data_IF_046417392576
#
_entry.id   IF_046417392576
#
_cell.length_a   1.000
_cell.length_b   1.000
_cell.length_c   1.000
_cell.angle_alpha   90.00
_cell.angle_beta   90.00
_cell.angle_gamma   90.00
#
_symmetry.space_group_name_H-M   'P 1'
#
loop_
_entity.id
_entity.type
_entity.pdbx_description
1 polymer ?
#
# COMPACT_ATOMS: atom_id res chain seq x y z
N UNK A 1 15.53 -18.37 18.76
CA UNK A 1 15.41 -17.95 19.82
C UNK A 1 14.23 -18.05 20.01
N UNK A 2 13.41 -17.78 21.26
CA UNK A 2 12.15 -17.76 21.49
C UNK A 2 11.56 -16.34 21.44
N UNK A 3 10.96 -16.29 20.59
CA UNK A 3 10.11 -14.92 20.32
C UNK A 3 9.25 -14.72 21.76
N UNK A 4 9.53 -13.37 22.49
CA UNK A 4 8.53 -13.60 23.17
C UNK A 4 7.71 -12.13 22.64
N UNK A 5 6.04 -12.31 22.96
CA UNK A 5 5.11 -10.95 22.62
C UNK A 5 4.05 -11.19 23.91
N UNK A 6 4.22 -9.80 24.35
CA UNK A 6 3.51 -9.37 25.28
C UNK A 6 2.71 -8.26 24.49
N UNK A 7 1.68 -7.64 25.39
CA UNK A 7 0.63 -7.17 24.84
C UNK A 7 -0.15 -5.92 25.67
N UNK A 8 -0.45 -4.66 24.80
CA UNK A 8 -0.93 -3.73 25.85
C UNK A 8 -1.92 -2.91 25.02
N UNK A 9 -2.57 -3.29 25.90
CA UNK A 9 -4.01 -2.35 25.80
C UNK A 9 -4.36 -1.09 25.37
N UNK A 10 -4.69 -0.35 24.73
CA UNK A 10 -4.43 0.83 24.06
C UNK A 10 -6.17 1.89 24.27
N UNK A 11 -5.64 2.77 23.13
CA UNK A 11 -6.54 3.79 23.41
C UNK A 11 -8.58 3.61 22.34
N UNK A 12 -9.78 4.05 22.29
CA UNK A 12 -10.62 3.65 21.66
C UNK A 12 -9.87 3.90 20.16
N UNK A 13 -10.86 2.73 19.55
CA UNK A 13 -10.27 2.84 17.84
C UNK A 13 -11.44 3.63 17.28
N UNK A 14 -13.01 4.14 17.59
CA UNK A 14 -13.76 4.52 17.28
C UNK A 14 -14.25 5.52 18.05
N UNK A 15 -14.53 6.44 17.42
CA UNK A 15 -15.49 7.93 17.74
C UNK A 15 -17.09 7.23 17.76
N UNK A 16 -18.26 7.54 18.71
CA UNK A 16 -19.22 7.25 18.62
C UNK A 16 -20.14 7.99 17.82
N UNK A 17 -19.47 9.04 16.47
CA UNK A 17 -20.11 8.98 15.35
C UNK A 17 -19.78 8.29 14.18
N UNK A 18 -18.72 7.30 14.57
CA UNK A 18 -18.31 5.92 13.47
C UNK A 18 -19.03 4.71 13.54
N UNK A 19 -19.32 4.56 15.19
CA UNK A 19 -20.27 3.66 15.54
C UNK A 19 -21.38 4.25 15.26
N UNK A 20 -22.02 4.86 15.34
CA UNK A 20 -23.56 5.67 14.79
C UNK A 20 -23.51 5.28 13.28
N UNK A 21 -22.59 5.57 12.69
CA UNK A 21 -22.68 4.70 11.04
C UNK A 21 -22.61 3.53 10.53
N UNK A 22 -21.97 2.61 11.61
CA UNK A 22 -22.00 1.61 11.46
C UNK A 22 -23.06 0.74 11.65
N UNK A 23 -23.95 1.12 12.70
CA UNK A 23 -24.62 0.20 13.77
C UNK A 23 -25.71 0.05 12.76
N UNK A 24 -26.61 0.92 11.64
CA UNK A 24 -27.64 0.44 11.02
C UNK A 24 -27.39 -0.94 10.25
N UNK A 25 -25.96 -0.64 9.71
CA UNK A 25 -25.48 -1.70 8.90
C UNK A 25 -25.19 -3.27 9.45
N UNK A 26 -24.88 -3.01 10.60
CA UNK A 26 -24.44 -3.69 11.78
C UNK A 26 -26.27 -4.30 11.86
N UNK A 27 -26.92 -3.91 12.52
CA UNK A 27 -28.55 -3.83 12.64
C UNK A 27 -29.04 -4.62 11.38
N UNK A 28 -28.75 -4.65 10.38
CA UNK A 28 -29.32 -5.50 9.35
C UNK A 28 -28.97 -6.75 9.08
N UNK A 29 -27.30 -7.39 9.82
CA UNK A 29 -27.62 -8.43 9.94
C UNK A 29 -28.18 -9.15 11.19
N UNK A 30 -28.16 -8.33 12.05
CA UNK A 30 -28.68 -8.68 13.46
C UNK A 30 -29.38 -7.64 14.03
N UNK A 31 -30.63 -7.60 14.23
CA UNK A 31 -31.81 -6.36 14.77
C UNK A 31 -31.22 -6.50 16.34
N UNK A 32 -30.33 -7.65 17.23
CA UNK A 32 -30.43 -7.60 18.68
C UNK A 32 -29.16 -6.33 18.68
N UNK A 33 -28.22 -6.47 18.09
CA UNK A 33 -26.67 -5.22 17.80
C UNK A 33 -27.36 -3.85 18.36
N UNK A 34 -27.21 -3.73 19.21
CA UNK A 34 -27.32 -2.19 19.90
C UNK A 34 -26.10 -1.38 20.29
N UNK A 35 -24.60 -1.97 20.24
CA UNK A 35 -23.48 -1.08 19.89
C UNK A 35 -21.99 -1.83 19.44
N UNK A 36 -20.99 -0.94 19.50
CA UNK A 36 -19.50 -1.24 19.10
C UNK A 36 -18.96 -0.55 19.86
N UNK A 37 -17.81 -1.41 20.70
CA UNK A 37 -16.77 -0.87 21.22
C UNK A 37 -16.17 -1.21 20.55
N UNK A 38 -14.57 -0.11 20.10
CA UNK A 38 -13.52 -0.38 19.83
C UNK A 38 -12.21 0.06 20.52
N UNK A 39 -11.33 -1.09 20.60
CA UNK A 39 -9.78 -0.43 21.26
C UNK A 39 -8.64 -0.53 20.13
N UNK A 40 -7.54 -0.27 20.61
CA UNK A 40 -6.49 -0.51 19.73
C UNK A 40 -5.81 -1.58 20.80
N UNK A 41 -4.94 -3.08 20.49
CA UNK A 41 -4.17 -3.41 20.93
C UNK A 41 -2.73 -3.69 20.30
N UNK A 42 -1.81 -3.50 21.05
CA UNK A 42 -0.40 -3.72 20.50
C UNK A 42 -0.04 -4.80 21.12
N UNK A 43 0.69 -5.34 20.32
CA UNK A 43 1.50 -6.54 19.85
C UNK A 43 2.94 -6.29 20.21
N UNK A 44 4.02 -6.56 21.07
CA UNK A 44 5.35 -6.28 20.99
C UNK A 44 5.51 -7.14 21.05
N UNK A 45 6.78 -7.86 19.77
CA UNK A 45 7.84 -9.06 20.20
C UNK A 45 9.43 -8.61 19.88
N UNK A 46 10.06 -9.55 21.51
CA UNK A 46 11.53 -9.35 21.38
C UNK A 46 11.74 -10.80 21.30
N UNK A 47 13.21 -10.58 21.38
CA UNK A 47 13.96 -11.71 22.12
C UNK A 47 14.24 -12.11 23.47
N UNK A 48 13.16 -11.21 24.06
CA UNK A 48 13.36 -11.17 26.16
C UNK A 48 11.87 -10.96 26.14
N UNK A 49 11.57 -11.54 27.67
CA UNK A 49 10.61 -11.00 27.90
C UNK A 49 11.21 -9.54 28.66
N UNK A 50 10.32 -8.68 28.36
CA UNK A 50 10.52 -7.03 29.38
C UNK A 50 10.30 -7.63 30.91
N UNK A 51 11.40 -6.48 31.26
CA UNK A 51 11.42 -6.02 32.84
C UNK A 51 10.10 -5.17 33.26
N UNK A 52 10.46 -4.44 34.61
CA UNK A 52 9.01 -4.12 34.56
C UNK A 52 9.40 -2.93 34.18
N UNK A 53 11.01 -2.29 34.43
CA UNK A 53 11.34 -0.78 33.68
C UNK A 53 11.05 -0.55 32.29
N UNK A 54 11.05 -1.83 31.20
CA UNK A 54 10.53 -1.96 30.26
C UNK A 54 9.38 -1.79 29.71
N UNK A 55 8.60 -2.37 30.30
CA UNK A 55 7.34 -2.53 30.50
C UNK A 55 6.49 -1.52 30.94
N UNK A 56 7.01 -0.43 31.44
CA UNK A 56 6.41 1.09 32.30
C UNK A 56 7.02 1.42 30.67
N UNK A 57 7.93 1.88 30.10
CA UNK A 57 8.50 2.54 28.98
C UNK A 57 7.66 2.27 27.92
N UNK A 58 7.35 0.58 27.36
CA UNK A 58 6.22 0.30 26.68
C UNK A 58 5.07 0.98 26.53
N UNK A 59 4.18 0.49 28.21
CA UNK A 59 3.22 0.86 28.53
C UNK A 59 3.23 2.44 27.91
N UNK A 60 4.18 3.41 28.61
CA UNK A 60 3.73 5.14 28.46
C UNK A 60 4.15 5.26 27.09
N UNK A 61 4.80 4.37 26.11
CA UNK A 61 5.34 4.95 24.68
C UNK A 61 3.60 4.41 23.73
N UNK A 62 2.69 3.53 24.19
CA UNK A 62 1.43 3.08 23.63
C UNK A 62 0.60 3.56 24.27
N UNK A 63 0.77 4.47 24.88
CA UNK A 63 -0.60 5.44 25.68
C UNK A 63 -0.93 6.71 24.86
N UNK A 64 -1.16 6.72 23.52
CA UNK A 64 -1.84 7.71 23.25
C UNK A 64 -3.53 7.68 22.67
N UNK A 65 -3.94 9.02 22.52
CA UNK A 65 -5.43 9.10 21.66
C UNK A 65 -6.31 8.98 22.74
N UNK A 66 -7.40 9.28 23.16
CA UNK A 66 -8.17 8.88 23.58
C UNK A 66 -8.21 7.80 25.05
N UNK A 67 -8.41 8.10 26.30
CA UNK A 67 -8.59 6.71 26.76
C UNK A 67 -9.77 5.43 26.29
N UNK A 68 -10.29 4.65 26.39
CA UNK A 68 -10.62 3.54 26.82
C UNK A 68 -11.67 3.74 27.52
N UNK A 69 -12.85 3.86 27.56
CA UNK A 69 -13.58 3.58 28.57
C UNK A 69 -14.32 2.77 29.39
N UNK A 70 -13.82 1.42 29.66
CA UNK A 70 -13.92 0.21 29.79
C UNK A 70 -13.34 -0.18 30.55
N UNK A 71 -12.30 0.02 31.06
CA UNK A 71 -11.24 -1.21 31.98
C UNK A 71 -11.69 -1.03 33.73
N UNK A 72 -13.04 -0.51 33.71
CA UNK A 72 -12.60 -0.01 35.10
C UNK A 72 -14.24 -0.82 35.69
N UNK A 73 -14.71 -0.87 34.54
CA UNK A 73 -16.68 -1.88 34.62
C UNK A 73 -16.53 -3.25 33.74
N UNK A 74 -16.90 -3.93 34.76
CA UNK A 74 -17.00 -5.43 33.79
C UNK A 74 -18.20 -5.32 32.48
N UNK A 75 -18.58 -4.02 31.90
CA UNK A 75 -19.32 -4.22 30.68
C UNK A 75 -18.36 -3.83 29.58
N UNK A 76 -16.71 -3.30 29.78
CA UNK A 76 -16.05 -3.64 28.85
C UNK A 76 -15.26 -4.70 28.44
N UNK A 77 -15.72 -5.82 28.84
CA UNK A 77 -15.89 -7.40 28.39
C UNK A 77 -17.29 -7.87 27.55
N UNK A 78 -18.30 -7.37 27.83
CA UNK A 78 -19.09 -7.60 27.45
C UNK A 78 -19.43 -7.68 26.38
N UNK A 79 -20.10 -8.53 25.23
CA UNK A 79 -20.26 -8.47 23.80
C UNK A 79 -19.10 -9.65 22.86
N UNK A 80 -19.49 -9.99 22.21
CA UNK A 80 -18.67 -10.95 20.67
C UNK A 80 -17.48 -10.17 20.18
N UNK A 81 -16.22 -10.82 20.54
CA UNK A 81 -15.29 -10.79 20.18
C UNK A 81 -14.37 -10.62 18.82
N UNK A 82 -14.55 -9.58 17.92
CA UNK A 82 -13.97 -9.58 16.74
C UNK A 82 -12.46 -8.72 17.05
N UNK A 83 -11.42 -9.69 16.49
CA UNK A 83 -10.21 -8.82 15.85
C UNK A 83 -9.84 -8.54 14.95
N UNK A 84 -9.39 -7.33 14.52
CA UNK A 84 -9.00 -7.04 13.70
C UNK A 84 -7.44 -6.85 13.48
N UNK A 85 -6.54 -6.95 12.35
CA UNK A 85 -5.11 -7.25 11.79
C UNK A 85 -4.90 -7.30 10.66
N UNK A 86 -3.78 -6.32 10.41
CA UNK A 86 -3.10 -6.65 8.69
C UNK A 86 -2.84 -8.15 8.98
N UNK A 87 -2.77 -8.09 7.66
CA UNK A 87 -2.75 -9.71 6.64
C UNK A 87 -1.64 -10.36 7.12
N UNK A 88 -1.69 -11.60 7.63
CA UNK A 88 -0.45 -12.67 7.71
C UNK A 88 0.21 -12.29 6.90
N UNK A 89 1.59 -12.27 7.37
CA UNK A 89 2.69 -12.48 6.00
C UNK A 89 3.09 -10.70 5.74
N UNK A 90 2.46 -9.88 5.73
CA UNK A 90 2.45 -8.46 5.71
C UNK A 90 2.96 -7.30 6.97
N UNK A 91 3.62 -6.34 6.87
CA UNK A 91 4.06 -5.30 7.91
C UNK A 91 3.44 -4.06 7.78
N UNK A 92 2.65 -3.61 8.57
CA UNK A 92 2.00 -2.25 8.65
C UNK A 92 2.90 -1.04 8.86
N UNK A 93 2.53 -0.03 7.85
CA UNK A 93 3.25 1.33 7.94
C UNK A 93 3.64 1.67 9.72
N UNK A 94 2.52 1.52 9.95
CA UNK A 94 2.49 1.73 11.67
C UNK A 94 3.48 1.07 12.43
N UNK A 95 3.67 0.03 11.91
CA UNK A 95 4.35 -1.16 12.70
C UNK A 95 6.08 -0.62 12.74
N UNK A 96 6.49 -0.03 11.55
CA UNK A 96 7.50 0.34 11.14
C UNK A 96 8.15 1.32 11.79
N UNK A 97 7.14 2.22 12.06
CA UNK A 97 7.12 3.48 12.30
C UNK A 97 7.74 3.44 14.04
N UNK A 98 6.51 2.65 14.54
CA UNK A 98 6.35 2.52 16.10
C UNK A 98 7.67 1.49 16.63
N UNK A 99 8.17 0.60 15.69
CA UNK A 99 9.40 -0.03 16.03
C UNK A 99 10.05 0.73 16.12
N UNK A 100 10.59 1.93 14.98
CA UNK A 100 11.49 2.89 15.21
C UNK A 100 11.56 3.78 16.00
N UNK A 101 10.13 4.64 16.26
CA UNK A 101 10.26 4.99 17.85
C UNK A 101 10.56 4.45 18.90
N UNK A 102 10.53 3.17 19.21
CA UNK A 102 11.08 2.28 20.29
C UNK A 102 12.07 1.94 20.12
N UNK A 103 13.08 2.06 19.29
CA UNK A 103 14.73 1.71 19.08
C UNK A 103 14.82 3.11 19.22
N UNK A 104 14.61 4.38 18.97
CA UNK A 104 15.27 5.68 19.51
C UNK A 104 14.82 5.69 20.36
N UNK A 105 13.87 5.72 21.58
CA UNK A 105 13.73 5.34 23.09
C UNK A 105 14.56 4.41 23.82
N UNK A 106 15.80 3.57 22.81
CA UNK A 106 16.53 2.23 23.31
C UNK A 106 15.72 1.45 23.90
N UNK A 107 14.72 0.95 23.07
CA UNK A 107 13.96 0.04 23.95
C UNK A 107 13.89 -1.28 22.73
N UNK A 108 14.72 -2.41 22.69
CA UNK A 108 14.90 -3.40 21.99
C UNK A 108 13.91 -4.29 21.43
N UNK A 109 13.52 -3.96 21.01
CA UNK A 109 12.43 -4.68 20.25
C UNK A 109 12.48 -5.14 18.41
N UNK A 110 12.16 -6.55 18.65
CA UNK A 110 12.05 -6.76 17.03
C UNK A 110 10.85 -6.39 16.34
N UNK A 111 9.72 -5.79 16.36
CA UNK A 111 8.42 -5.03 15.39
C UNK A 111 7.70 -5.85 16.86
N UNK A 112 7.05 -3.61 16.93
CA UNK A 112 5.46 -3.89 17.32
C UNK A 112 4.56 -3.72 16.68
N UNK A 113 3.58 -4.35 16.54
CA UNK A 113 1.90 -4.39 15.82
C UNK A 113 0.67 -3.56 16.42
N UNK A 114 -0.09 -3.34 15.73
CA UNK A 114 -1.19 -2.60 16.23
C UNK A 114 -2.13 -3.71 15.56
N UNK A 115 -3.17 -3.71 16.89
CA UNK A 115 -4.09 -4.58 16.15
C UNK A 115 -5.76 -3.90 16.83
N UNK A 116 -6.49 -3.80 16.03
CA UNK A 116 -7.81 -3.26 16.72
C UNK A 116 -8.64 -4.70 17.03
N UNK A 117 -9.23 -4.52 18.51
CA UNK A 117 -10.37 -5.12 19.12
C UNK A 117 -11.52 -4.67 19.25
N UNK A 118 -12.76 -5.33 18.79
CA UNK A 118 -14.22 -4.94 18.10
C UNK A 118 -14.65 -5.62 19.36
N UNK A 119 -15.67 -5.24 20.31
CA UNK A 119 -16.88 -5.99 20.54
C UNK A 119 -18.01 -5.28 20.73
N UNK A 120 -18.75 -6.42 20.02
CA UNK A 120 -20.39 -6.44 19.65
C UNK A 120 -21.22 -6.45 20.67
N UNK A 121 -21.95 -5.69 20.98
CA UNK A 121 -22.87 -5.14 22.12
C UNK A 121 -24.64 -5.85 21.52
N UNK A 122 -24.73 -6.80 22.33
CA UNK A 122 -26.23 -7.29 22.03
C UNK A 122 -27.15 -6.57 23.11
N UNK A 123 -28.83 -6.83 22.98
CA UNK A 123 -29.34 -6.31 23.99
C UNK A 123 -30.01 -8.06 24.85
N UNK A 124 -30.19 -7.74 25.75
CA UNK A 124 -29.74 -8.72 27.03
C UNK A 124 -31.67 -9.54 26.15
N UNK A 125 -31.70 -10.62 26.34
CA UNK A 125 -32.51 -11.68 25.95
C UNK A 125 -33.62 -11.69 27.08
N UNK A 126 -35.02 -12.32 26.84
CA UNK A 126 -35.77 -12.30 27.66
C UNK A 126 -35.42 -12.75 28.76
N UNK A 127 -34.83 -14.15 29.32
CA UNK A 127 -34.16 -14.97 30.14
C UNK A 127 -32.79 -14.05 31.16
N UNK A 128 -32.16 -12.89 30.57
CA UNK A 128 -31.14 -11.70 31.36
C UNK A 128 -29.84 -12.42 30.64
N UNK A 129 -29.51 -13.67 29.84
CA UNK A 129 -28.50 -13.83 28.88
C UNK A 129 -28.68 -12.70 27.49
N UNK A 130 -26.84 -12.20 27.07
CA UNK A 130 -27.48 -11.69 26.04
C UNK A 130 -27.39 -13.11 24.56
N UNK A 131 -27.80 -12.92 23.54
CA UNK A 131 -27.86 -13.93 22.83
C UNK A 131 -26.28 -13.72 22.31
N UNK A 132 -25.66 -14.82 21.67
CA UNK A 132 -24.58 -15.16 20.94
C UNK A 132 -25.17 -15.01 19.94
N UNK A 133 -24.45 -14.20 19.37
CA UNK A 133 -24.06 -14.03 17.60
C UNK A 133 -23.82 -15.59 16.95
N UNK A 134 -24.63 -15.83 15.58
CA UNK A 134 -23.83 -17.44 15.38
C UNK A 134 -22.48 -16.85 14.53
N UNK A 135 -21.71 -17.68 14.04
CA UNK A 135 -20.41 -17.90 13.10
C UNK A 135 -20.61 -17.25 12.00
N UNK A 136 -22.02 -17.45 10.99
CA UNK A 136 -21.90 -16.89 10.35
C UNK A 136 -22.21 -15.22 10.29
N UNK A 137 -23.27 -15.07 11.38
CA UNK A 137 -23.10 -13.63 12.06
C UNK A 137 -21.93 -13.04 11.66
N UNK A 138 -21.46 -13.23 12.87
CA UNK A 138 -19.89 -13.07 13.51
C UNK A 138 -19.02 -12.68 12.01
N UNK A 139 -19.14 -13.74 11.40
CA UNK A 139 -18.28 -13.62 9.70
C UNK A 139 -18.85 -12.15 8.89
N UNK A 140 -19.96 -12.01 8.76
CA UNK A 140 -21.00 -11.03 8.36
C UNK A 140 -20.47 -9.43 8.90
N UNK A 141 -20.74 -9.58 10.30
CA UNK A 141 -19.91 -8.32 11.01
C UNK A 141 -18.71 -8.24 10.32
N UNK A 142 -17.55 -8.80 10.86
CA UNK A 142 -16.29 -9.14 10.44
C UNK A 142 -16.05 -8.74 9.44
N UNK A 143 -17.36 -8.42 8.18
CA UNK A 143 -16.58 -8.35 6.98
C UNK A 143 -17.00 -6.52 6.93
N UNK A 144 -17.82 -5.82 8.05
CA UNK A 144 -17.95 -4.59 7.71
C UNK A 144 -16.75 -4.01 8.59
N UNK A 145 -16.02 -4.35 9.47
CA UNK A 145 -15.20 -4.01 9.84
C UNK A 145 -13.30 -4.09 9.52
N UNK A 146 -13.39 -4.58 8.40
CA UNK A 146 -11.60 -4.78 8.20
C UNK A 146 -11.80 -4.43 6.34
N UNK A 147 -10.78 -4.30 5.98
CA UNK A 147 -10.91 -4.03 4.61
C UNK A 147 -9.93 -5.49 4.51
N UNK A 148 -10.44 -6.71 3.50
CA UNK A 148 -10.53 -7.62 3.05
C UNK A 148 -8.81 -7.93 2.22
N UNK A 149 -8.61 -6.67 1.73
CA UNK A 149 -7.48 -6.80 0.95
C UNK A 149 -6.17 -6.35 1.29
N UNK A 150 -5.97 -5.88 3.00
CA UNK A 150 -4.82 -5.42 3.75
C UNK A 150 -5.01 -6.14 5.22
N UNK A 151 -6.08 -6.30 5.55
CA UNK A 151 -6.65 -6.89 7.08
C UNK A 151 -7.75 -8.39 7.11
N UNK A 152 -6.94 -9.09 8.18
CA UNK A 152 -7.66 -9.94 8.55
C UNK A 152 -8.61 -10.22 9.48
N UNK A 153 -9.69 -10.64 9.90
CA UNK A 153 -10.57 -10.79 11.16
C UNK A 153 -10.25 -12.26 11.46
N UNK A 154 -10.69 -12.26 12.66
CA UNK A 154 -10.57 -13.27 13.46
C UNK A 154 -11.39 -13.19 15.10
N UNK A 155 -11.43 -14.46 15.60
CA UNK A 155 -12.39 -14.37 16.82
C UNK A 155 -11.69 -15.09 18.15
N UNK A 156 -10.76 -14.70 18.13
CA UNK A 156 -9.90 -15.25 19.22
C UNK A 156 -8.47 -14.19 18.69
N UNK A 157 -7.76 -13.85 19.68
CA UNK A 157 -7.05 -12.67 19.92
C UNK A 157 -5.86 -13.22 19.87
N UNK A 158 -5.39 -14.47 20.43
CA UNK A 158 -4.28 -15.37 20.63
C UNK A 158 -3.47 -15.67 18.93
N UNK A 159 -5.02 -15.98 18.11
CA UNK A 159 -4.37 -16.15 16.61
C UNK A 159 -3.88 -14.97 15.92
N UNK A 160 -3.42 -13.67 16.67
CA UNK A 160 -3.10 -12.75 16.22
C UNK A 160 -1.24 -12.53 16.65
N UNK A 161 -1.10 -13.56 17.55
CA UNK A 161 0.46 -13.65 17.96
C UNK A 161 0.75 -14.21 16.40
N UNK A 162 0.12 -14.83 15.41
CA UNK A 162 0.58 -15.43 13.99
C UNK A 162 0.94 -14.68 13.41
N UNK A 163 1.05 -13.14 13.44
CA UNK A 163 1.68 -12.20 12.67
C UNK A 163 3.38 -11.96 13.01
N UNK A 164 3.40 -12.87 14.19
CA UNK A 164 5.45 -12.48 14.18
C UNK A 164 5.55 -13.74 14.09
N UNK A 165 5.02 -14.85 13.29
CA UNK A 165 5.68 -16.33 12.45
C UNK A 165 6.58 -16.40 11.50
N UNK A 166 8.13 -16.60 11.75
CA UNK A 166 9.51 -16.43 11.76
C UNK A 166 8.89 -17.74 10.36
N UNK A 167 9.52 -17.42 8.99
CA UNK A 167 9.70 -18.52 7.71
C UNK A 167 10.83 -18.43 7.95
N UNK A 168 10.94 -19.58 7.05
CA UNK A 168 12.45 -19.97 6.26
C UNK A 168 12.63 -19.57 4.75
N UNK A 169 13.38 -19.21 4.77
CA UNK A 169 13.48 -18.62 3.09
C UNK A 169 13.67 -19.81 2.47
N UNK A 170 12.65 -19.45 1.34
CA UNK A 170 12.27 -20.72 0.37
C UNK A 170 13.73 -20.98 -1.12
N UNK A 171 13.76 -22.01 -1.26
CA UNK A 171 15.28 -21.95 -1.86
C UNK A 171 14.36 -21.78 -3.69
N UNK A 172 15.85 -21.38 -3.97
CA UNK A 172 15.69 -20.69 -5.57
C UNK A 172 15.08 -21.62 -6.47
N UNK A 173 14.06 -21.99 -7.48
CA UNK A 173 13.57 -22.87 -8.11
C UNK A 173 14.36 -22.78 -9.55
N UNK A 174 14.53 -23.87 -10.34
CA UNK A 174 15.49 -23.33 -11.70
C UNK A 174 14.11 -23.74 -12.43
N UNK A 175 13.75 -23.55 -13.90
CA UNK A 175 12.92 -24.04 -14.53
C UNK A 175 13.72 -25.13 -15.81
N UNK A 176 13.08 -26.28 -15.82
CA UNK A 176 13.79 -27.56 -17.03
C UNK A 176 14.22 -26.73 -18.47
N UNK A 177 14.51 -25.56 -18.68
CA UNK A 177 14.43 -25.60 -20.12
C UNK A 177 15.02 -26.53 -21.06
N UNK A 178 16.59 -26.94 -20.54
CA UNK A 178 17.70 -27.29 -21.19
C UNK A 178 16.86 -29.30 -21.45
N UNK A 179 15.87 -29.54 -20.77
CA UNK A 179 15.48 -30.95 -20.87
C UNK A 179 13.92 -31.14 -21.76
N UNK A 180 13.41 -29.89 -20.57
CA UNK A 180 11.71 -29.86 -20.87
C UNK A 180 11.20 -28.57 -21.95
N UNK A 181 12.61 -27.87 -22.89
CA UNK A 181 12.56 -27.13 -23.65
C UNK A 181 10.70 -26.12 -23.78
N UNK A 182 10.28 -25.39 -24.70
CA UNK A 182 9.53 -24.43 -24.50
C UNK A 182 8.57 -25.15 -23.55
N UNK A 183 7.59 -26.04 -23.77
CA UNK A 183 6.66 -26.35 -22.71
C UNK A 183 7.16 -26.64 -20.92
N UNK A 184 8.65 -26.83 -20.35
CA UNK A 184 8.83 -25.88 -19.15
C UNK A 184 8.85 -24.80 -19.36
N UNK A 185 9.11 -23.58 -19.92
CA UNK A 185 9.28 -22.21 -20.09
C UNK A 185 7.66 -21.78 -19.76
N UNK A 186 6.47 -22.63 -20.89
CA UNK A 186 4.93 -22.52 -20.61
C UNK A 186 4.58 -22.61 -19.67
N UNK A 187 4.36 -23.31 -19.11
CA UNK A 187 4.29 -23.96 -17.40
C UNK A 187 4.88 -22.69 -16.28
N UNK A 188 5.63 -22.39 -16.24
CA UNK A 188 6.71 -21.74 -15.68
C UNK A 188 5.78 -20.57 -15.68
N UNK A 189 5.60 -19.99 -17.12
CA UNK A 189 4.69 -18.75 -17.40
C UNK A 189 2.92 -19.15 -16.90
N UNK A 190 2.74 -19.91 -16.76
CA UNK A 190 1.20 -20.13 -15.86
C UNK A 190 1.90 -19.82 -14.46
N UNK A 191 2.32 -20.82 -14.13
CA UNK A 191 2.88 -21.10 -12.41
C UNK A 191 3.28 -19.77 -11.92
N UNK A 192 4.09 -18.92 -12.02
CA UNK A 192 4.29 -17.30 -11.97
C UNK A 192 3.47 -16.07 -12.49
N UNK A 193 3.30 -16.52 -13.41
CA UNK A 193 2.10 -15.25 -13.78
C UNK A 193 3.20 -14.18 -14.64
N UNK A 194 3.72 -15.13 -15.16
CA UNK A 194 5.43 -14.09 -16.56
C UNK A 194 4.41 -13.29 -17.46
N UNK A 195 3.52 -13.54 -17.87
CA UNK A 195 2.66 -13.41 -19.39
C UNK A 195 3.57 -12.85 -20.56
N UNK A 196 4.12 -13.96 -20.51
CA UNK A 196 5.27 -14.16 -21.90
C UNK A 196 4.58 -14.22 -23.05
N UNK A 197 4.93 -13.75 -24.11
CA UNK A 197 4.45 -13.69 -25.54
C UNK A 197 4.99 -15.10 -26.04
N UNK A 198 4.68 -15.12 -27.63
CA UNK A 198 5.43 -16.79 -27.75
C UNK A 198 7.18 -16.49 -27.75
N UNK A 199 6.98 -15.68 -29.27
CA UNK A 199 8.29 -14.81 -29.27
C UNK A 199 9.09 -14.54 -28.37
N UNK A 200 9.13 -14.19 -27.01
CA UNK A 200 9.52 -13.92 -25.94
C UNK A 200 9.78 -15.47 -25.31
N UNK A 201 9.13 -16.38 -24.96
CA UNK A 201 9.55 -17.96 -24.83
C UNK A 201 10.28 -18.23 -25.36
N UNK A 202 10.43 -18.03 -27.17
CA UNK A 202 11.27 -18.45 -27.63
C UNK A 202 12.21 -18.23 -27.81
N UNK A 203 12.51 -16.41 -27.85
CA UNK A 203 13.55 -15.99 -27.24
C UNK A 203 14.79 -16.80 -26.01
N UNK A 204 13.64 -17.11 -25.23
CA UNK A 204 14.40 -17.49 -23.22
C UNK A 204 14.76 -18.91 -23.61
N UNK A 205 14.52 -19.34 -24.42
CA UNK A 205 14.88 -20.82 -24.49
C UNK A 205 16.20 -21.21 -25.03
N UNK A 206 16.03 -20.36 -26.45
CA UNK A 206 17.32 -20.16 -27.14
C UNK A 206 18.64 -19.46 -26.60
N UNK A 207 18.33 -18.51 -25.82
CA UNK A 207 19.04 -17.61 -24.87
C UNK A 207 19.24 -18.89 -24.24
N UNK A 208 18.98 -19.40 -23.11
CA UNK A 208 19.30 -20.15 -21.92
C UNK A 208 19.68 -21.86 -22.11
N UNK A 209 19.63 -22.53 -23.28
CA UNK A 209 19.96 -23.07 -24.30
C UNK A 209 21.45 -22.95 -24.77
N UNK A 210 21.72 -21.93 -25.07
CA UNK A 210 22.85 -20.69 -25.67
C UNK A 210 23.94 -20.80 -24.54
N UNK A 211 23.06 -20.65 -23.23
CA UNK A 211 24.36 -20.39 -21.71
C UNK A 211 24.52 -22.32 -21.62
N UNK A 212 23.67 -23.11 -21.56
CA UNK A 212 23.88 -24.47 -21.20
C UNK A 212 23.76 -24.63 -19.91
N UNK A 213 22.54 -23.82 -19.34
CA UNK A 213 21.94 -24.03 -17.51
C UNK A 213 20.64 -23.52 -18.16
N UNK A 214 19.38 -24.09 -17.08
CA UNK A 214 18.59 -23.42 -17.04
C UNK A 214 18.32 -22.05 -16.11
N UNK A 215 17.78 -21.42 -16.31
CA UNK A 215 16.80 -20.62 -15.41
C UNK A 215 16.58 -20.28 -14.46
N UNK A 216 16.00 -19.30 -13.28
CA UNK A 216 16.24 -19.32 -11.99
C UNK A 216 14.84 -18.68 -12.58
N UNK A 217 13.59 -18.88 -11.52
CA UNK A 217 12.71 -17.90 -11.01
C UNK A 217 12.76 -16.63 -10.99
N UNK A 218 13.82 -16.40 -10.76
CA UNK A 218 14.13 -14.81 -10.32
C UNK A 218 14.27 -14.18 -12.08
N UNK A 219 15.28 -14.75 -12.32
CA UNK A 219 15.71 -14.41 -13.99
C UNK A 219 14.52 -14.14 -14.98
N UNK A 220 13.37 -15.30 -15.12
CA UNK A 220 12.26 -15.01 -15.72
C UNK A 220 11.31 -14.21 -15.43
N UNK A 221 11.33 -14.02 -13.52
CA UNK A 221 10.35 -12.53 -13.49
C UNK A 221 11.10 -11.89 -13.69
N UNK A 222 12.42 -11.00 -13.50
CA UNK A 222 12.95 -9.84 -13.79
C UNK A 222 12.86 -9.66 -15.56
N UNK A 223 12.78 -11.03 -16.48
CA UNK A 223 12.91 -10.60 -17.18
C UNK A 223 11.33 -10.32 -18.39
N UNK A 224 10.26 -10.62 -17.48
CA UNK A 224 9.16 -10.73 -17.93
C UNK A 224 8.59 -9.21 -17.26
N UNK A 225 9.17 -8.90 -16.11
CA UNK A 225 8.74 -7.29 -15.50
C UNK A 225 9.12 -6.32 -16.93
N UNK A 226 10.58 -7.05 -16.86
CA UNK A 226 11.69 -5.64 -17.77
C UNK A 226 10.52 -5.76 -19.26
N UNK A 227 10.24 -6.42 -19.82
CA UNK A 227 9.47 -6.72 -20.92
C UNK A 227 8.22 -6.32 -21.00
N UNK A 228 7.52 -6.15 -19.85
CA UNK A 228 5.87 -6.27 -19.99
C UNK A 228 5.43 -4.71 -20.87
N UNK A 229 4.39 -4.77 -21.02
CA UNK A 229 3.98 -3.58 -21.94
C UNK A 229 4.24 -1.85 -21.23
N UNK A 230 3.70 -2.24 -19.89
CA UNK A 230 4.13 -0.75 -19.01
C UNK A 230 5.63 -0.64 -18.98
N UNK A 231 6.49 -1.22 -18.80
CA UNK A 231 8.10 -0.85 -18.80
C UNK A 231 8.47 -1.03 -20.15
N UNK A 232 8.53 -1.87 -21.08
CA UNK A 232 8.89 -1.48 -22.56
C UNK A 232 7.89 -0.54 -23.39
N UNK A 233 6.74 0.22 -22.82
CA UNK A 233 5.93 0.96 -23.79
C UNK A 233 6.06 0.23 -25.45
N UNK A 234 5.73 -0.94 -25.64
CA UNK A 234 5.78 -1.38 -26.59
C UNK A 234 4.75 -0.76 -27.83
N UNK A 235 3.47 -0.84 -27.23
CA UNK A 235 2.34 0.33 -28.62
C UNK A 235 2.93 1.57 -28.25
N UNK A 236 3.53 2.28 -27.61
CA UNK A 236 4.41 3.62 -28.05
C UNK A 236 5.36 3.89 -29.24
N UNK A 237 6.28 2.79 -29.28
CA UNK A 237 6.96 2.31 -29.75
C UNK A 237 7.03 1.75 -31.01
N UNK A 238 5.35 1.52 -31.27
CA UNK A 238 5.26 0.36 -32.20
C UNK A 238 5.29 1.19 -33.69
N UNK A 239 5.41 0.18 -35.35
CA UNK A 239 4.54 1.30 -36.41
C UNK A 239 3.17 0.68 -36.17
N UNK A 240 2.37 1.40 -36.91
CA UNK A 240 1.17 1.47 -37.12
C UNK A 240 0.79 1.57 -38.57
N UNK A 241 -0.39 0.96 -38.72
CA UNK A 241 -1.17 0.62 -39.97
C UNK A 241 -2.30 1.34 -40.35
N UNK A 242 -2.94 2.75 -40.27
CA UNK A 242 -4.09 2.96 -40.30
C UNK A 242 -5.14 3.28 -41.68
N UNK A 243 -6.06 2.54 -41.66
CA UNK A 243 -7.12 2.28 -42.71
C UNK A 243 -6.04 2.00 -44.28
N UNK A 244 -5.38 1.15 -43.61
CA UNK A 244 -4.54 0.11 -44.68
C UNK A 244 -3.03 1.07 -45.29
N UNK A 245 -2.99 2.10 -44.30
CA UNK A 245 -1.80 3.39 -44.73
C UNK A 245 -0.68 3.12 -43.92
N UNK A 246 0.14 2.28 -44.10
CA UNK A 246 1.48 2.33 -43.29
C UNK A 246 2.12 3.57 -42.64
N UNK A 247 1.86 3.93 -41.55
CA UNK A 247 2.36 5.73 -40.66
C UNK A 247 3.63 5.34 -40.70
N UNK A 248 4.72 6.75 -41.44
CA UNK A 248 6.22 6.41 -40.80
C UNK A 248 6.49 7.27 -39.57
N UNK A 249 5.91 7.21 -38.78
CA UNK A 249 6.35 8.06 -37.40
C UNK A 249 5.08 7.25 -36.00
N UNK A 250 6.42 6.35 -35.48
CA UNK A 250 5.63 6.40 -34.05
C UNK A 250 4.47 6.93 -33.10
N UNK A 251 3.96 6.40 -31.92
CA UNK A 251 3.78 7.58 -31.24
C UNK A 251 4.58 8.34 -30.43
N UNK A 252 5.40 7.98 -30.08
CA UNK A 252 6.39 8.35 -29.16
C UNK A 252 7.22 9.63 -30.38
N UNK A 253 7.56 9.01 -31.17
CA UNK A 253 8.07 9.50 -32.11
C UNK A 253 6.88 10.88 -32.89
N UNK A 254 5.82 10.73 -32.74
CA UNK A 254 5.15 12.16 -32.68
C UNK A 254 5.28 13.29 -31.48
N UNK A 255 5.12 12.48 -30.27
CA UNK A 255 5.51 13.33 -29.55
C UNK A 255 6.88 13.96 -29.07
N UNK A 256 8.03 13.21 -29.27
CA UNK A 256 9.47 13.73 -29.26
C UNK A 256 9.39 14.83 -30.27
N UNK A 257 8.63 14.97 -32.12
CA UNK A 257 8.68 15.98 -32.50
C UNK A 257 8.27 17.69 -32.08
N UNK A 258 7.41 17.59 -31.04
CA UNK A 258 6.84 18.53 -30.35
C UNK A 258 8.72 19.63 -29.84
N UNK A 259 9.13 18.34 -29.09
CA UNK A 259 10.63 19.21 -28.70
C UNK A 259 11.07 19.37 -29.88
N UNK A 260 11.26 18.60 -31.04
CA UNK A 260 12.44 18.74 -31.79
C UNK A 260 12.05 20.08 -32.69
N UNK A 261 10.47 20.51 -32.99
CA UNK A 261 10.16 21.67 -33.32
C UNK A 261 10.02 22.61 -32.79
N UNK A 262 10.16 22.83 -31.06
CA UNK A 262 10.13 23.94 -30.14
C UNK A 262 10.73 23.89 -28.69
N UNK A 263 12.63 23.66 -29.07
CA UNK A 263 13.30 23.06 -27.97
C UNK A 263 13.75 24.51 -26.95
N UNK A 264 12.59 25.29 -27.14
CA UNK A 264 13.48 26.80 -26.31
C UNK A 264 13.09 26.19 -24.90
N UNK A 265 14.26 26.49 -24.50
CA UNK A 265 14.07 26.71 -22.66
C UNK A 265 14.31 25.13 -22.34
N UNK A 266 14.18 23.92 -22.80
CA UNK A 266 14.10 22.37 -23.01
C UNK A 266 15.97 22.66 -22.57
N UNK A 267 16.25 21.71 -21.44
CA UNK A 267 16.94 21.42 -20.32
C UNK A 267 17.21 19.29 -20.87
N UNK A 268 16.35 19.03 -20.06
CA UNK A 268 16.56 17.60 -20.44
C UNK A 268 14.73 17.06 -20.71
N UNK A 269 14.67 16.09 -21.91
CA UNK A 269 13.95 15.92 -22.60
C UNK A 269 13.84 14.25 -22.78
N UNK A 270 13.22 13.02 -22.06
CA UNK A 270 13.34 11.70 -22.54
C UNK A 270 14.71 10.79 -22.20
N UNK A 271 15.34 11.63 -21.60
CA UNK A 271 16.65 11.23 -21.00
C UNK A 271 16.97 10.65 -19.55
N UNK A 272 15.74 11.11 -19.00
CA UNK A 272 15.74 10.85 -17.45
C UNK A 272 14.28 10.76 -17.20
N UNK A 273 13.79 10.35 -15.11
CA UNK A 273 12.62 9.94 -15.21
C UNK A 273 11.71 11.13 -14.94
N UNK A 274 12.34 12.54 -14.97
CA UNK A 274 11.86 13.79 -15.46
C UNK A 274 12.25 14.47 -16.53
N UNK A 275 11.29 15.60 -17.01
CA UNK A 275 11.52 16.16 -17.97
C UNK A 275 12.31 17.66 -17.12
N UNK A 276 13.27 18.49 -17.77
CA UNK A 276 13.37 20.06 -16.74
C UNK A 276 13.93 21.15 -17.98
N UNK A 277 12.84 22.20 -17.50
CA UNK A 277 13.33 23.22 -18.61
C UNK A 277 13.95 24.52 -17.53
N UNK A 278 14.45 25.37 -17.97
CA UNK A 278 14.98 26.27 -18.15
C UNK A 278 14.34 27.02 -16.94
N UNK A 279 14.93 27.48 -15.72
CA UNK A 279 14.15 28.45 -14.55
C UNK A 279 14.95 29.55 -14.47
N UNK A 280 15.59 30.04 -13.46
CA UNK A 280 15.70 31.67 -13.16
C UNK A 280 17.31 31.47 -11.81
N UNK A 281 17.33 32.48 -11.75
CA UNK A 281 18.31 32.79 -10.56
C UNK A 281 17.49 33.64 -9.65
N UNK A 282 17.79 32.77 -8.68
CA UNK A 282 16.70 32.88 -7.24
C UNK A 282 17.54 32.65 -5.97
N UNK A 283 17.41 33.34 -4.55
CA UNK A 283 18.11 33.38 -3.42
C UNK A 283 17.27 31.98 -2.64
N UNK A 284 18.35 31.49 -2.75
CA UNK A 284 18.02 30.09 -1.91
C UNK A 284 18.41 29.88 -0.59
N UNK A 285 17.73 29.59 0.34
CA UNK A 285 17.96 29.56 2.16
C UNK A 285 18.57 28.36 2.23
N UNK A 286 19.43 27.72 2.35
CA UNK A 286 20.40 26.68 2.95
C UNK A 286 21.16 26.67 4.04
N UNK A 287 21.44 25.55 4.96
CA UNK A 287 21.87 25.44 5.75
C UNK A 287 23.39 25.62 5.52
N UNK A 288 24.45 26.47 6.25
CA UNK A 288 25.66 26.87 6.36
C UNK A 288 26.07 25.71 6.67
N UNK A 289 27.24 25.38 5.44
CA UNK A 289 27.85 23.63 5.55
C UNK A 289 29.11 23.58 6.42
N UNK A 290 29.37 24.63 7.18
CA UNK A 290 30.54 24.72 8.30
C UNK A 290 29.55 24.65 9.67
N UNK A 291 28.24 25.64 9.74
CA UNK A 291 28.15 25.77 10.83
C UNK A 291 26.18 25.43 10.39
N UNK A 292 26.33 24.03 10.67
CA UNK A 292 24.40 23.95 9.62
C UNK A 292 23.17 24.31 10.84
N UNK A 293 23.58 24.64 12.26
CA UNK A 293 22.69 25.54 13.13
C UNK A 293 22.17 26.49 11.88
N UNK A 294 23.30 27.19 11.40
CA UNK A 294 22.85 28.80 10.80
C UNK A 294 22.28 28.49 9.34
N UNK A 295 21.31 28.94 8.99
CA UNK A 295 20.47 29.30 7.76
C UNK A 295 21.37 30.60 6.77
N UNK A 296 21.62 30.56 5.59
CA UNK A 296 22.16 31.73 4.76
C UNK A 296 21.44 31.85 3.14
N UNK A 297 21.54 32.55 2.75
CA UNK A 297 21.15 32.83 1.67
C UNK A 297 22.14 32.41 0.35
N UNK A 298 21.63 32.22 -0.75
CA UNK A 298 22.87 31.54 -1.72
C UNK A 298 22.41 31.86 -2.49
N UNK A 299 22.78 32.91 -3.61
CA UNK A 299 22.50 32.87 -5.04
C UNK A 299 22.44 31.65 -5.84
N UNK A 300 21.40 31.00 -6.61
CA UNK A 300 21.71 29.85 -7.20
C UNK A 300 20.78 30.11 -8.37
N UNK A 301 21.06 29.31 -9.66
CA UNK A 301 20.36 29.19 -10.80
C UNK A 301 19.46 27.69 -10.42
N UNK A 302 17.78 28.17 -10.62
CA UNK A 302 17.34 26.70 -10.00
C UNK A 302 16.78 26.56 -11.39
N UNK A 303 16.55 25.65 -12.13
CA UNK A 303 15.74 24.87 -13.50
C UNK A 303 14.29 24.22 -11.97
N UNK A 304 13.51 24.22 -13.59
CA UNK A 304 12.10 23.25 -13.08
C UNK A 304 12.17 22.05 -13.80
N UNK A 305 12.18 20.71 -12.98
CA UNK A 305 11.72 19.85 -13.20
C UNK A 305 9.76 19.30 -13.15
N UNK A 306 9.51 18.35 -14.03
CA UNK A 306 8.09 18.34 -14.12
C UNK A 306 8.22 16.81 -14.52
N UNK A 307 7.38 15.71 -14.10
CA UNK A 307 6.67 15.27 -13.83
C UNK A 307 5.54 14.08 -13.39
N UNK A 308 4.84 13.51 -14.47
CA UNK A 308 3.18 13.32 -14.21
C UNK A 308 3.41 11.21 -14.03
N UNK A 309 2.47 11.13 -12.96
CA UNK A 309 2.13 9.54 -13.26
C UNK A 309 0.89 9.05 -13.27
N UNK A 310 0.47 8.03 -13.20
CA UNK A 310 -1.08 7.54 -13.04
C UNK A 310 -1.10 6.25 -12.02
N UNK A 311 -1.67 5.83 -11.33
CA UNK A 311 -1.50 4.65 -10.65
C UNK A 311 -2.93 3.86 -10.71
N UNK A 312 -3.03 3.11 -12.08
CA UNK A 312 -4.82 3.04 -12.45
C UNK A 312 -5.49 1.88 -11.88
N UNK A 313 -4.29 0.79 -12.35
CA UNK A 313 -5.21 -0.49 -11.82
C UNK A 313 -5.08 -1.11 -10.40
N UNK A 314 -3.79 -0.32 -9.24
CA UNK A 314 -3.76 -1.00 -8.07
C UNK A 314 -4.86 -0.04 -7.57
N UNK A 315 -5.03 1.53 -7.71
CA UNK A 315 -6.26 2.31 -7.17
C UNK A 315 -7.77 1.11 -7.05
N UNK A 316 -7.73 1.04 -8.40
CA UNK A 316 -9.28 -0.07 -8.56
C UNK A 316 -9.30 -1.07 -7.67
N UNK A 317 -8.17 -1.48 -7.09
CA UNK A 317 -8.28 -3.14 -6.08
C UNK A 317 -8.08 -2.02 -4.97
N UNK A 318 -7.55 -1.44 -4.21
CA UNK A 318 -7.12 -0.61 -2.67
C UNK A 318 -6.47 0.67 -3.12
N UNK A 319 -7.82 1.40 -2.90
CA UNK A 319 -7.85 3.30 -3.22
C UNK A 319 -6.66 3.47 -2.84
N UNK A 320 -6.87 3.64 -1.21
CA UNK A 320 -5.97 4.39 -0.09
C UNK A 320 -4.61 3.93 -0.54
N UNK A 321 -3.64 2.65 -0.66
CA UNK A 321 -2.45 2.85 -1.15
C UNK A 321 -2.02 3.02 -2.00
N UNK A 322 -2.97 2.41 -3.47
CA UNK A 322 -3.04 2.76 -4.34
C UNK A 322 -2.72 4.18 -4.92
N UNK A 323 -3.29 5.26 -4.56
CA UNK A 323 -3.36 6.52 -4.77
C UNK A 323 -2.02 7.13 -4.13
N UNK A 324 -1.71 6.45 -2.66
CA UNK A 324 -0.41 7.09 -1.64
C UNK A 324 0.77 6.66 -2.70
N UNK A 325 1.05 5.15 -3.19
CA UNK A 325 1.71 4.94 -3.53
C UNK A 325 2.28 5.73 -5.33
N UNK A 326 1.35 6.11 -5.39
CA UNK A 326 1.20 6.59 -7.07
C UNK A 326 2.07 8.12 -6.41
N UNK A 327 1.67 8.94 -5.83
CA UNK A 327 1.66 10.09 -5.23
C UNK A 327 3.47 10.22 -5.22
N UNK A 328 4.11 8.58 -3.81
CA UNK A 328 5.26 8.47 -3.70
C UNK A 328 6.13 7.63 -5.00
N UNK A 329 5.70 7.51 -5.80
CA UNK A 329 6.16 6.92 -6.83
C UNK A 329 6.90 8.07 -8.03
N UNK A 330 6.19 9.15 -8.02
CA UNK A 330 5.81 10.29 -8.66
C UNK A 330 6.87 11.08 -8.27
N UNK A 331 7.26 11.42 -6.63
CA UNK A 331 8.13 12.18 -6.09
C UNK A 331 9.33 11.29 -5.99
N UNK A 332 9.71 10.14 -6.19
CA UNK A 332 10.59 9.54 -5.93
C UNK A 332 11.54 9.72 -7.65
N UNK A 333 10.77 9.40 -8.43
CA UNK A 333 11.44 10.21 -10.00
C UNK A 333 11.49 11.66 -10.35
N UNK A 334 11.05 12.46 -9.24
CA UNK A 334 11.40 14.11 -8.80
C UNK A 334 13.19 14.38 -8.53
N UNK A 335 12.63 13.25 -7.25
CA UNK A 335 13.89 13.61 -6.27
C UNK A 335 15.42 12.45 -6.73
N UNK A 336 14.85 11.42 -7.58
CA UNK A 336 16.06 10.94 -8.57
C UNK A 336 16.46 11.45 -10.11
N UNK A 337 15.76 12.25 -10.74
CA UNK A 337 16.15 13.19 -11.36
C UNK A 337 17.46 13.55 -11.55
N UNK A 338 18.17 13.32 -12.78
CA UNK A 338 20.04 13.99 -12.81
C UNK A 338 20.91 13.36 -11.29
N UNK A 339 21.49 14.28 -10.89
CA UNK A 339 22.68 13.90 -9.65
C UNK A 339 21.18 13.95 -8.34
N UNK A 340 20.27 13.83 -8.13
CA UNK A 340 19.47 14.43 -7.03
C UNK A 340 19.35 15.61 -7.08
N UNK A 341 17.57 15.73 -6.68
CA UNK A 341 16.84 17.16 -7.25
C UNK A 341 16.11 17.30 -6.02
N UNK A 342 15.13 18.31 -5.91
CA UNK A 342 13.97 18.38 -4.90
C UNK A 342 13.05 18.46 -5.22
N UNK A 343 11.85 17.66 -4.90
CA UNK A 343 10.57 17.57 -5.11
C UNK A 343 9.62 19.31 -4.98
N UNK A 344 9.04 19.92 -5.05
CA UNK A 344 8.41 21.38 -4.66
C UNK A 344 6.85 21.60 -4.59
N UNK A 345 6.34 20.74 -5.22
CA UNK A 345 4.66 20.99 -5.71
C UNK A 345 4.11 19.67 -6.34
N UNK A 346 2.95 19.23 -5.75
CA UNK A 346 2.10 17.92 -7.23
C UNK A 346 0.69 18.76 -7.43
N UNK A 347 0.58 17.81 -7.98
CA UNK A 347 -0.95 17.94 -8.74
C UNK A 347 -1.61 16.06 -8.13
N UNK A 348 -3.38 16.43 -8.27
CA UNK A 348 -3.53 14.86 -8.44
C UNK A 348 -5.18 15.21 -9.23
N UNK A 349 -5.51 14.28 -10.06
CA UNK A 349 -6.23 13.81 -10.89
C UNK A 349 -6.95 12.66 -10.25
N UNK A 350 -8.60 12.42 -10.44
CA UNK A 350 -9.40 11.40 -10.49
C UNK A 350 -10.64 11.44 -11.82
N UNK A 351 -10.43 10.28 -11.99
CA UNK A 351 -11.52 9.80 -12.94
C UNK A 351 -12.65 8.89 -13.09
N UNK A 352 -13.60 8.72 -12.69
CA UNK A 352 -14.20 7.71 -11.84
C UNK A 352 -15.39 7.30 -12.55
N UNK A 353 -16.33 6.33 -13.06
CA UNK A 353 -17.79 6.10 -12.98
C UNK A 353 -18.62 6.56 -12.04
N UNK A 354 -19.86 6.90 -12.35
CA UNK A 354 -21.02 7.68 -11.24
C UNK A 354 -20.76 7.29 -10.13
N UNK A 355 -20.73 7.93 -9.32
CA UNK A 355 -20.77 7.73 -7.38
C UNK A 355 -22.11 7.21 -7.04
N UNK A 356 -23.07 7.20 -7.40
CA UNK A 356 -24.07 6.53 -6.98
C UNK A 356 -24.85 6.85 -7.97
N UNK A 357 -26.28 6.20 -7.82
CA UNK A 357 -27.24 5.73 -9.10
C UNK A 357 -26.61 5.65 -9.87
N UNK A 358 -25.54 4.73 -10.25
CA UNK A 358 -25.11 4.17 -11.50
C UNK A 358 -24.94 2.88 -11.70
N UNK A 359 -24.22 2.07 -12.77
CA UNK A 359 -23.99 0.46 -13.11
C UNK A 359 -23.87 0.22 -12.32
N UNK A 360 -22.39 0.34 -11.06
CA UNK A 360 -21.67 0.61 -10.16
C UNK A 360 -22.76 0.02 -9.06
N UNK A 361 -23.91 0.45 -8.50
CA UNK A 361 -24.80 -0.29 -7.48
C UNK A 361 -25.62 -1.04 -8.10
N UNK A 362 -25.63 -1.68 -8.88
CA UNK A 362 -26.61 -2.63 -9.89
C UNK A 362 -25.90 -4.32 -9.00
N UNK A 363 -26.80 -4.69 -9.40
CA UNK A 363 -25.84 -6.23 -9.36
C UNK A 363 -25.66 -6.57 -10.17
N UNK A 364 -23.81 -6.76 -10.67
CA UNK A 364 -23.34 -7.42 -11.71
C UNK A 364 -22.91 -6.36 -12.24
N UNK A 365 -23.17 -4.77 -11.74
CA UNK A 365 -22.82 -3.83 -12.37
C UNK A 365 -21.13 -3.49 -12.42
N UNK A 366 -20.62 -4.24 -11.36
CA UNK A 366 -19.01 -3.64 -11.29
C UNK A 366 -18.40 -5.25 -10.99
N UNK A 367 -17.61 -5.57 -11.77
CA UNK A 367 -16.48 -6.69 -11.20
C UNK A 367 -16.48 -7.00 -9.60
N UNK A 368 -16.35 -8.08 -8.55
CA UNK A 368 -16.65 -7.83 -7.47
C UNK A 368 -15.55 -8.04 -6.70
N UNK A 369 -14.20 -7.49 -7.18
CA UNK A 369 -13.17 -7.61 -6.89
C UNK A 369 -12.37 -6.26 -6.87
N UNK A 370 -12.77 -5.55 -7.22
CA UNK A 370 -12.82 -4.14 -7.94
C UNK A 370 -13.68 -3.31 -6.68
N UNK A 371 -12.98 -2.05 -6.11
CA UNK A 371 -13.38 -0.72 -5.40
C UNK A 371 -14.53 -0.02 -6.05
N UNK A 372 -15.84 0.53 -5.69
CA UNK A 372 -16.57 1.11 -6.43
C UNK A 372 -16.03 2.67 -6.77
N UNK A 373 -17.25 2.98 -7.47
CA UNK A 373 -16.13 4.45 -7.62
C UNK A 373 -16.27 5.58 -6.59
N UNK A 374 -17.57 5.44 -5.52
CA UNK A 374 -17.22 6.01 -3.96
C UNK A 374 -16.54 5.86 -3.60
N UNK A 375 -15.75 4.53 -3.21
CA UNK A 375 -14.70 3.83 -2.21
C UNK A 375 -13.81 4.78 -2.96
N UNK A 376 -13.21 4.41 -4.61
CA UNK A 376 -12.29 5.23 -4.71
C UNK A 376 -12.21 7.11 -4.59
N UNK A 377 -13.29 7.53 -4.79
CA UNK A 377 -13.19 8.72 -4.37
C UNK A 377 -13.19 9.06 -2.75
N UNK A 378 -14.02 8.40 -2.12
CA UNK A 378 -13.62 8.40 -0.39
C UNK A 378 -12.02 8.02 -0.14
N UNK A 379 -11.55 7.01 -0.63
CA UNK A 379 -10.35 6.24 0.04
C UNK A 379 -9.17 6.79 -0.76
N UNK A 380 -9.03 7.04 -2.02
CA UNK A 380 -7.99 7.56 -3.18
C UNK A 380 -7.54 9.11 -2.57
N UNK A 381 -8.20 9.75 -2.59
CA UNK A 381 -7.81 11.25 -2.34
C UNK A 381 -7.09 11.12 -1.04
N UNK A 382 -7.46 10.07 0.05
CA UNK A 382 -6.97 10.42 1.52
C UNK A 382 -5.78 9.73 1.39
N UNK A 383 -5.21 8.79 0.21
CA UNK A 383 -4.11 7.85 0.30
C UNK A 383 -3.47 9.18 -0.51
N UNK A 384 -3.51 9.72 -1.32
CA UNK A 384 -2.96 10.68 -1.64
C UNK A 384 -2.58 11.65 -1.00
N UNK A 385 -3.17 12.20 -0.40
CA UNK A 385 -3.40 13.28 0.27
C UNK A 385 -2.20 12.85 1.48
N UNK A 386 -2.41 11.40 1.80
CA UNK A 386 -1.55 11.15 3.29
C UNK A 386 0.11 11.37 3.17
N UNK A 387 0.06 10.66 1.74
CA UNK A 387 1.70 10.65 1.75
C UNK A 387 2.34 11.71 1.11
N UNK A 388 1.79 13.29 0.57
CA UNK A 388 2.19 14.66 0.20
C UNK A 388 2.40 15.23 1.23
N UNK A 389 1.37 15.35 2.75
CA UNK A 389 1.43 15.37 3.62
C UNK A 389 2.39 15.00 4.63
N UNK A 390 2.47 13.91 4.95
CA UNK A 390 3.58 13.41 5.80
C UNK A 390 5.05 13.45 5.08
N UNK A 391 5.24 13.67 3.96
CA UNK A 391 6.09 13.59 3.04
C UNK A 391 6.79 15.33 2.96
N UNK A 392 5.77 15.89 2.72
CA UNK A 392 5.84 17.69 2.92
C UNK A 392 5.87 18.05 1.68
N UNK A 393 5.02 17.71 0.20
CA UNK A 393 4.96 18.43 -0.13
C UNK A 393 3.68 19.12 -0.24
N UNK A 394 3.26 20.28 -0.77
CA UNK A 394 1.80 21.17 -1.30
C UNK A 394 1.60 20.67 -2.61
N UNK A 395 -0.06 20.05 -2.48
CA UNK A 395 -0.76 19.42 -3.80
C UNK A 395 -1.58 20.73 -3.96
N UNK A 396 -1.70 21.70 -5.17
CA UNK A 396 -2.00 22.93 -6.14
C UNK A 396 -3.34 22.83 -6.57
#
# INVERSE_FOLDING_TARGET
MTVHISEFEGAIALSDFRVQQLLPRLQAIDDRIVGLNARFVHMVAADHAPDAAEQSRLAALLTYGDPYPGDATAAGAQGSLIVVTPRFGTVSPWASKATDIAHNCAIAVKRIERITEFRVVTKAGLFGKAPVLSQAQLEAVAALLHDRMTESAMFDRSLARGLFTELDAAPMEHVDILEGGSAALEQANTKFGLALAQDEIDYLVDAFKGLGRNPTDVELMMFAQANSEHCRHKIFNSSFTIDNVPQGISMFGMIRNTEKLSPQHTIVAYSDNASIMEGSKVEHFVPDSQQAHLYRKQAALHHVLMKVETHNHPTAISPFPGASTGAGGEIRDEGATGRGSKPKAGLTGFTVSKLWGGWSDQPGGKPEHIASPLQIMTEGPLGGAAFNNEFGRPNL
#
